data_IF_753847175695
#
_entry.id   IF_753847175695
#
_cell.length_a   1.000
_cell.length_b   1.000
_cell.length_c   1.000
_cell.angle_alpha   90.00
_cell.angle_beta   90.00
_cell.angle_gamma   90.00
#
_symmetry.space_group_name_H-M   'P 1'
#
loop_
_entity.id
_entity.type
_entity.pdbx_description
1 polymer ?
#
# COMPACT_ATOMS: atom_id res chain seq x y z
N UNK A 1 -9.97 7.66 -29.94
CA UNK A 1 -10.27 6.06 -29.25
C UNK A 1 -11.53 6.41 -28.69
N UNK A 2 -12.58 5.72 -28.92
CA UNK A 2 -14.38 5.88 -28.76
C UNK A 2 -14.04 5.24 -27.38
N UNK A 3 -15.13 6.13 -26.58
CA UNK A 3 -16.04 5.49 -25.32
C UNK A 3 -16.27 4.64 -25.17
N UNK A 4 -16.27 3.73 -25.52
CA UNK A 4 -17.40 2.31 -25.80
C UNK A 4 -16.22 1.25 -25.28
N UNK A 5 -15.05 1.20 -25.50
CA UNK A 5 -13.70 0.44 -24.88
C UNK A 5 -13.52 0.92 -23.05
N UNK A 6 -14.40 2.32 -22.83
CA UNK A 6 -13.99 2.12 -21.18
C UNK A 6 -15.09 1.27 -20.27
N UNK A 7 -16.04 0.69 -20.84
CA UNK A 7 -17.23 -0.22 -19.94
C UNK A 7 -16.97 -1.98 -19.80
N UNK A 8 -15.56 -1.90 -20.48
CA UNK A 8 -15.76 -3.79 -20.76
C UNK A 8 -15.15 -4.16 -19.19
N UNK A 9 -15.71 -5.19 -18.66
CA UNK A 9 -15.08 -5.46 -17.44
C UNK A 9 -13.54 -5.80 -17.06
N UNK A 10 -12.97 -6.43 -18.26
CA UNK A 10 -11.67 -6.62 -18.65
C UNK A 10 -10.74 -5.63 -18.56
N UNK A 11 -10.84 -4.15 -18.68
CA UNK A 11 -10.68 -3.10 -18.93
C UNK A 11 -10.65 -2.15 -17.36
N UNK A 12 -11.39 -2.68 -16.66
CA UNK A 12 -11.26 -1.85 -15.03
C UNK A 12 -10.14 -1.91 -14.61
N UNK A 13 -9.71 -0.90 -13.89
CA UNK A 13 -8.19 -1.12 -13.12
C UNK A 13 -8.82 -1.84 -11.59
N UNK A 14 -7.89 -2.45 -11.24
CA UNK A 14 -8.40 -3.03 -10.20
C UNK A 14 -9.34 -3.99 -10.02
N UNK A 15 -9.62 -4.54 -11.29
CA UNK A 15 -10.88 -5.87 -11.12
C UNK A 15 -10.66 -6.68 -10.33
N UNK A 16 -9.13 -7.33 -10.49
CA UNK A 16 -8.84 -8.34 -9.37
C UNK A 16 -8.17 -7.70 -7.58
N UNK A 17 -7.97 -6.77 -7.58
CA UNK A 17 -7.54 -6.40 -6.19
C UNK A 17 -8.53 -6.67 -5.45
N UNK A 18 -8.25 -7.60 -4.09
CA UNK A 18 -9.21 -7.95 -3.76
C UNK A 18 -8.84 -6.83 -2.47
N UNK A 19 -7.33 -5.77 -2.25
CA UNK A 19 -7.15 -5.21 -1.25
C UNK A 19 -8.62 -3.77 -1.03
N UNK A 20 -8.14 -3.60 -3.01
CA UNK A 20 -9.23 -2.56 -3.45
C UNK A 20 -10.52 -2.38 -3.03
N UNK A 21 -11.35 -3.66 -3.14
CA UNK A 21 -12.10 -4.36 -3.31
C UNK A 21 -13.07 -4.06 -1.48
N UNK A 22 -11.82 -4.39 -0.75
CA UNK A 22 -11.86 -4.00 0.73
C UNK A 22 -11.91 -3.04 0.84
N UNK A 23 -10.91 -2.22 0.62
CA UNK A 23 -10.89 -0.72 0.96
C UNK A 23 -11.89 0.01 0.55
N UNK A 24 -12.67 -0.13 -0.73
CA UNK A 24 -14.20 0.32 -1.12
C UNK A 24 -15.32 0.16 -0.07
N UNK A 25 -15.46 -0.98 0.61
CA UNK A 25 -16.15 -1.57 1.47
C UNK A 25 -16.05 -1.07 2.61
N UNK A 26 -14.54 -0.91 3.62
CA UNK A 26 -14.74 -0.75 4.57
C UNK A 26 -13.93 0.84 4.77
N UNK A 27 -12.97 1.54 4.33
CA UNK A 27 -11.75 2.10 4.30
C UNK A 27 -12.64 3.77 4.72
N UNK A 28 -13.61 3.89 4.55
CA UNK A 28 -14.72 5.30 4.91
C UNK A 28 -14.07 5.40 6.64
N UNK A 29 -14.35 4.57 6.96
CA UNK A 29 -13.89 5.17 8.54
C UNK A 29 -12.84 4.23 9.13
N UNK A 30 -11.79 5.00 10.48
CA UNK A 30 -10.43 4.76 10.66
C UNK A 30 -10.70 3.48 10.84
N UNK A 31 -11.47 2.66 12.04
CA UNK A 31 -11.49 1.69 11.97
C UNK A 31 -11.51 0.40 11.19
N UNK A 32 -12.33 0.75 9.64
CA UNK A 32 -12.05 0.14 8.32
C UNK A 32 -11.18 0.10 8.01
N UNK A 33 -10.59 1.40 7.44
CA UNK A 33 -8.99 1.57 7.67
C UNK A 33 -7.90 0.46 8.05
N UNK A 34 -7.83 0.55 9.43
CA UNK A 34 -7.66 -0.29 10.22
C UNK A 34 -7.43 -1.93 10.09
N UNK A 35 -8.78 -2.22 9.70
CA UNK A 35 -9.16 -3.60 9.65
C UNK A 35 -8.72 -3.81 8.41
N UNK A 36 -8.87 -3.11 7.18
CA UNK A 36 -7.97 -3.19 5.93
C UNK A 36 -6.59 -3.68 6.02
N UNK A 37 -5.92 -2.60 6.97
CA UNK A 37 -4.16 -2.89 6.53
C UNK A 37 -3.86 -3.79 7.39
N UNK A 38 -4.41 -4.64 8.40
CA UNK A 38 -4.32 -5.87 8.92
C UNK A 38 -4.52 -7.01 8.50
N UNK A 39 -5.80 -6.69 7.24
CA UNK A 39 -5.86 -8.13 6.68
C UNK A 39 -5.30 -8.43 5.24
N UNK A 40 -4.32 -7.02 4.89
CA UNK A 40 -3.20 -7.27 3.95
C UNK A 40 -2.15 -7.77 4.69
N UNK A 41 -2.18 -7.34 5.69
CA UNK A 41 -0.53 -7.73 6.71
C UNK A 41 -0.76 -9.14 7.11
N UNK A 42 -2.42 -10.02 7.30
CA UNK A 42 -2.16 -11.04 7.35
C UNK A 42 -2.12 -11.85 6.20
N UNK A 43 -2.06 -11.84 4.74
CA UNK A 43 -1.41 -12.20 3.37
C UNK A 43 -0.21 -12.00 3.41
N UNK A 44 0.32 -10.57 3.66
CA UNK A 44 2.02 -10.46 3.22
C UNK A 44 2.48 -10.42 4.81
N UNK A 45 2.76 -11.52 5.69
CA UNK A 45 3.02 -11.07 7.25
C UNK A 45 4.13 -9.90 7.11
N UNK A 46 4.90 -10.10 6.19
CA UNK A 46 6.54 -9.34 6.63
C UNK A 46 6.11 -7.70 6.81
N UNK A 47 4.87 -6.93 6.10
CA UNK A 47 4.25 -5.90 6.26
C UNK A 47 3.83 -5.40 7.86
N UNK A 48 3.47 -6.37 8.10
CA UNK A 48 3.10 -6.53 9.72
C UNK A 48 4.03 -5.92 10.84
N UNK A 49 5.15 -6.12 10.40
CA UNK A 49 6.57 -5.45 11.09
C UNK A 49 6.52 -4.15 11.58
N UNK A 50 6.00 -3.08 10.31
CA UNK A 50 5.81 -1.83 10.92
C UNK A 50 4.28 -1.07 11.20
N UNK A 51 3.33 -2.37 11.06
CA UNK A 51 2.26 -1.94 11.06
C UNK A 51 1.76 -0.84 10.47
N UNK A 52 1.66 -0.96 8.90
CA UNK A 52 1.31 0.46 8.07
C UNK A 52 -0.44 0.37 8.17
N UNK A 53 -0.50 1.85 8.60
CA UNK A 53 -2.07 2.08 8.24
C UNK A 53 -2.42 2.75 6.61
N UNK A 54 -3.38 2.28 5.87
CA UNK A 54 -3.58 2.53 4.69
C UNK A 54 -4.99 3.65 4.99
N UNK A 55 -4.62 4.95 4.26
CA UNK A 55 -5.29 5.70 4.73
C UNK A 55 -6.03 5.94 3.26
N UNK A 56 -5.47 5.81 2.01
CA UNK A 56 -6.29 6.14 0.72
C UNK A 56 -5.77 4.56 -0.03
N UNK A 57 -6.79 4.41 -0.72
CA UNK A 57 -6.42 2.91 -1.96
C UNK A 57 -7.29 3.77 -3.02
N UNK A 58 -6.46 4.10 -4.12
CA UNK A 58 -7.55 4.39 -5.87
C UNK A 58 -6.49 3.52 -6.47
N UNK A 59 -7.16 3.81 -7.89
CA UNK A 59 -6.57 3.32 -8.75
C UNK A 59 -5.35 3.84 -9.51
N UNK A 60 -3.74 3.29 -8.98
CA UNK A 60 -2.64 4.15 -9.17
C UNK A 60 -2.33 5.03 -8.48
N UNK A 61 -3.20 4.93 -7.18
CA UNK A 61 -3.09 6.06 -5.99
C UNK A 61 -3.17 5.55 -4.25
N UNK A 62 -1.82 5.13 -3.42
CA UNK A 62 -2.26 4.92 -2.01
C UNK A 62 -1.53 5.45 -1.79
N UNK A 63 -2.22 6.14 -0.36
CA UNK A 63 -1.48 6.77 1.13
C UNK A 63 -1.27 5.88 2.16
N UNK A 64 -0.42 5.72 2.91
CA UNK A 64 -0.51 4.87 4.22
C UNK A 64 0.58 5.65 5.03
N UNK A 65 0.69 5.04 6.10
CA UNK A 65 1.08 5.73 7.38
C UNK A 65 2.15 4.65 8.30
N UNK A 66 3.27 5.33 9.18
CA UNK A 66 3.50 4.26 10.35
C UNK A 66 3.57 5.31 11.53
N UNK A 67 3.82 4.59 12.40
CA UNK A 67 3.87 4.99 13.99
C UNK A 67 5.11 5.29 14.19
N UNK A 68 6.15 6.10 15.04
CA UNK A 68 7.29 5.91 15.62
C UNK A 68 7.27 5.50 16.39
N UNK A 69 7.92 3.88 16.65
CA UNK A 69 8.13 2.97 17.85
C UNK A 69 9.22 2.16 18.39
N UNK A 70 9.21 1.52 19.15
CA UNK A 70 10.71 1.15 19.82
C UNK A 70 11.29 -0.17 18.13
N UNK A 71 9.84 -0.92 18.11
CA UNK A 71 10.22 -2.05 17.24
C UNK A 71 10.57 -1.35 15.31
N UNK A 72 10.38 -0.02 14.82
CA UNK A 72 10.66 0.35 13.95
C UNK A 72 12.04 1.42 14.03
N UNK A 73 12.18 1.66 15.03
CA UNK A 73 13.66 2.33 15.42
C UNK A 73 14.74 1.68 15.19
N UNK A 74 15.81 2.64 14.32
CA UNK A 74 17.17 2.47 14.30
C UNK A 74 17.98 2.50 15.86
N UNK A 75 19.17 2.47 15.76
CA UNK A 75 20.05 2.92 16.71
C UNK A 75 20.56 4.02 16.99
N UNK A 76 19.90 4.94 16.43
CA UNK A 76 20.15 6.13 16.94
C UNK A 76 18.76 6.82 17.01
N UNK A 77 17.66 5.93 17.22
CA UNK A 77 16.14 6.81 18.09
C UNK A 77 15.41 7.61 16.74
N UNK A 78 15.53 7.26 15.38
CA UNK A 78 14.90 7.54 14.27
C UNK A 78 14.13 6.20 14.00
N UNK A 79 13.02 6.05 12.83
CA UNK A 79 12.84 5.49 11.79
C UNK A 79 13.48 5.07 11.24
N UNK A 80 14.03 3.51 11.34
CA UNK A 80 14.43 2.87 10.44
C UNK A 80 14.42 2.54 9.12
N UNK A 81 15.58 2.59 8.53
CA UNK A 81 15.69 2.78 6.60
C UNK A 81 14.78 1.79 5.88
N UNK A 82 15.04 0.94 6.28
CA UNK A 82 14.46 -0.50 6.36
C UNK A 82 12.81 -0.18 6.55
N UNK A 83 12.01 0.34 7.47
CA UNK A 83 10.80 0.60 7.81
C UNK A 83 9.95 1.21 6.55
N UNK A 84 10.89 2.28 6.35
CA UNK A 84 10.40 2.89 5.28
C UNK A 84 10.53 2.77 4.04
N UNK A 85 10.98 1.75 3.62
CA UNK A 85 11.30 0.80 2.45
C UNK A 85 10.12 0.11 2.26
N UNK A 86 10.01 -0.68 3.60
CA UNK A 86 8.98 -1.85 3.63
C UNK A 86 7.41 -0.65 3.22
N UNK A 87 7.10 0.48 4.03
CA UNK A 87 6.34 1.31 3.62
C UNK A 87 6.34 1.76 2.21
N UNK A 88 7.37 2.18 1.35
CA UNK A 88 7.08 2.42 0.27
C UNK A 88 7.07 1.14 -1.33
N UNK A 89 7.42 -0.05 -0.69
CA UNK A 89 7.11 -1.13 -0.99
C UNK A 89 5.48 -1.30 -0.79
N UNK A 90 4.62 -1.19 0.22
CA UNK A 90 3.37 -1.55 0.80
C UNK A 90 2.37 -0.51 -0.42
N UNK A 91 3.13 0.50 0.03
CA UNK A 91 2.20 1.64 -0.81
C UNK A 91 2.63 1.60 -2.43
N UNK A 92 3.63 1.44 -3.10
CA UNK A 92 3.77 1.27 -4.40
C UNK A 92 3.00 -0.17 -5.01
N UNK A 93 3.19 -1.58 -4.10
CA UNK A 93 2.31 -2.40 -4.26
C UNK A 93 1.21 -2.38 -4.28
N UNK A 94 0.44 -1.41 -3.83
CA UNK A 94 -1.03 -1.68 -3.88
C UNK A 94 -1.64 -0.81 -4.89
N UNK A 95 -0.89 0.47 -4.75
CA UNK A 95 -1.20 1.24 -5.85
C UNK A 95 -1.04 0.65 -7.05
N UNK A 96 -0.10 -0.12 -7.30
CA UNK A 96 -0.20 -0.81 -8.54
C UNK A 96 -1.05 -2.28 -8.93
N UNK A 97 -1.41 -3.00 -7.78
CA UNK A 97 -2.42 -3.87 -7.61
C UNK A 97 -3.51 -3.38 -8.00
N UNK A 98 -4.03 -2.33 -7.38
CA UNK A 98 -5.16 -1.28 -7.19
C UNK A 98 -5.62 -0.63 -9.08
N UNK A 99 -4.23 -0.37 -9.76
CA UNK A 99 -3.94 -0.26 -11.49
C UNK A 99 -4.20 -0.97 -12.05
N UNK A 100 -3.48 -2.33 -11.87
CA UNK A 100 -3.51 -3.32 -13.67
C UNK A 100 -5.00 -3.86 -13.46
N UNK A 101 -5.42 -3.71 -14.98
CA UNK A 101 -6.39 -4.66 -15.52
C UNK A 101 -6.65 -6.16 -15.08
N UNK A 102 -7.66 -6.55 -15.28
CA UNK A 102 -7.81 -8.45 -14.89
C UNK A 102 -7.11 -9.29 -16.08
N UNK A 103 -6.28 -8.88 -17.27
CA UNK A 103 -5.49 -9.74 -18.18
C UNK A 103 -3.81 -9.61 -17.59
N UNK A 104 -3.85 -8.38 -16.78
CA UNK A 104 -2.37 -7.80 -16.54
C UNK A 104 -1.81 -8.85 -14.86
N UNK A 105 -0.34 -8.89 -14.70
CA UNK A 105 -0.45 -9.85 -13.32
C UNK A 105 1.14 -8.17 -13.56
N UNK A 106 1.50 -8.64 -12.22
CA UNK A 106 2.50 -7.58 -11.97
C UNK A 106 3.43 -8.16 -10.87
N UNK A 107 4.89 -7.82 -11.05
CA UNK A 107 5.74 -8.22 -9.78
C UNK A 107 6.87 -7.11 -9.63
N UNK A 108 7.23 -6.66 -8.46
CA UNK A 108 8.40 -6.10 -8.45
C UNK A 108 9.63 -6.06 -8.56
N UNK A 109 10.63 -5.36 -9.31
CA UNK A 109 11.76 -6.00 -10.35
C UNK A 109 12.89 -5.47 -9.43
N UNK A 110 13.06 -4.14 -9.01
CA UNK A 110 13.87 -3.53 -8.33
C UNK A 110 13.08 -2.18 -7.81
N UNK A 111 13.86 -1.52 -6.00
CA UNK A 111 13.44 -0.49 -6.34
C UNK A 111 14.91 0.68 -5.82
N UNK A 112 14.62 1.42 -6.26
CA UNK A 112 15.96 2.63 -5.68
C UNK A 112 15.60 3.58 -4.49
N UNK A 113 16.86 3.84 -3.39
CA UNK A 113 15.62 4.59 -2.82
C UNK A 113 16.58 5.26 -2.21
N UNK A 114 16.56 6.76 -1.59
CA UNK A 114 17.44 8.12 -0.98
C UNK A 114 16.98 8.47 0.33
N UNK A 115 18.11 8.48 1.28
CA UNK A 115 17.65 8.93 2.69
C UNK A 115 18.36 10.51 2.74
N UNK A 116 16.90 11.06 2.56
CA UNK A 116 17.55 12.76 2.10
C UNK A 116 17.10 13.19 3.71
N UNK A 117 16.83 12.52 5.18
CA UNK A 117 17.14 13.41 6.23
C UNK A 117 16.76 12.38 6.60
N UNK A 118 16.99 12.18 8.14
CA UNK A 118 16.48 11.42 9.35
C UNK A 118 14.95 11.68 9.86
N UNK A 119 14.09 10.40 9.53
CA UNK A 119 12.87 10.81 9.77
C UNK A 119 12.52 10.64 11.57
N UNK A 120 11.73 11.11 11.69
CA UNK A 120 11.00 11.50 13.15
C UNK A 120 10.43 11.63 13.33
N UNK A 121 9.04 10.64 13.66
CA UNK A 121 7.46 10.55 13.90
C UNK A 121 6.99 10.46 14.99
N UNK A 122 5.61 10.82 15.17
CA UNK A 122 4.77 11.02 16.01
C UNK A 122 5.14 9.80 17.25
#
# INVERSE_FOLDING_TARGET
MSAESAKNPKHLPGARSAALRLFRRWGKSGFGRWLCSRAICFQAPYFSSISPLLELLEPGHAIASIKQRRSVQNHIGTVHAIALCNLAEFVGGLATDAAVTAEQRWIPKSMTVRYLKKALGP
#
